data_IF_660977170360
#
_entry.id   IF_660977170360
#
_cell.length_a   1.000
_cell.length_b   1.000
_cell.length_c   1.000
_cell.angle_alpha   90.00
_cell.angle_beta   90.00
_cell.angle_gamma   90.00
#
_symmetry.space_group_name_H-M   'P 1'
#
loop_
_entity.id
_entity.type
_entity.pdbx_description
1 polymer ?
#
# COMPACT_ATOMS: atom_id res chain seq x y z
N UNK A 1 -2.18 15.77 6.45
CA UNK A 1 -2.90 14.65 7.24
C UNK A 1 -2.88 13.62 5.85
N UNK A 2 -3.03 12.07 6.61
CA UNK A 2 -3.48 10.89 5.71
C UNK A 2 -4.81 10.60 5.81
N UNK A 3 -5.73 9.77 5.22
CA UNK A 3 -6.76 9.67 5.38
C UNK A 3 -6.97 8.06 4.68
N UNK A 4 -7.96 7.38 5.15
CA UNK A 4 -7.88 5.84 4.39
C UNK A 4 -9.73 5.57 4.47
N UNK A 5 -9.57 5.20 3.47
CA UNK A 5 -11.24 4.84 3.23
C UNK A 5 -11.17 3.22 2.57
N UNK A 6 -11.91 2.57 3.16
CA UNK A 6 -12.14 0.94 2.52
C UNK A 6 -13.52 1.01 1.67
N UNK A 7 -13.60 1.09 -0.03
CA UNK A 7 -14.68 0.97 -0.48
C UNK A 7 -15.55 -0.33 -0.17
N UNK A 8 -16.82 -0.60 -0.56
CA UNK A 8 -17.38 -1.18 -0.89
C UNK A 8 -17.31 -2.56 -2.10
N UNK A 9 -17.29 -3.66 -2.22
CA UNK A 9 -16.96 -4.69 -3.23
C UNK A 9 -17.26 -3.94 -4.72
N UNK A 10 -15.97 -4.08 -5.57
CA UNK A 10 -15.96 -3.06 -7.08
C UNK A 10 -16.11 -4.16 -8.04
N UNK A 11 -16.66 -4.41 -9.09
CA UNK A 11 -16.48 -5.05 -10.26
C UNK A 11 -15.85 -4.62 -10.72
N UNK A 12 -15.01 -5.61 -11.24
CA UNK A 12 -14.03 -5.59 -12.36
C UNK A 12 -14.38 -5.79 -13.62
N UNK A 13 -13.66 -5.25 -14.89
CA UNK A 13 -13.95 -5.36 -16.49
C UNK A 13 -13.69 -6.61 -17.05
N UNK A 14 -14.82 -7.16 -17.49
CA UNK A 14 -15.13 -8.57 -17.82
C UNK A 14 -13.84 -8.24 -19.09
N UNK A 15 -13.34 -7.94 -19.82
CA UNK A 15 -11.83 -7.28 -20.42
C UNK A 15 -11.15 -7.70 -19.84
N UNK A 16 -10.76 -7.70 -18.17
CA UNK A 16 -9.35 -7.85 -17.80
C UNK A 16 -9.55 -9.96 -17.17
N UNK A 17 -10.41 -10.10 -16.52
CA UNK A 17 -11.12 -11.16 -15.69
C UNK A 17 -12.54 -11.51 -16.11
N UNK A 18 -13.07 -12.50 -16.45
CA UNK A 18 -14.74 -12.74 -16.32
C UNK A 18 -14.85 -12.78 -14.53
N UNK A 19 -15.67 -12.09 -14.10
CA UNK A 19 -17.13 -12.40 -13.51
C UNK A 19 -16.54 -12.25 -11.68
N UNK A 20 -15.37 -11.14 -11.02
CA UNK A 20 -14.76 -10.73 -10.34
C UNK A 20 -14.63 -9.61 -10.07
N UNK A 21 -14.73 -9.71 -8.78
CA UNK A 21 -14.21 -8.16 -8.07
C UNK A 21 -13.18 -7.74 -7.30
N UNK A 22 -13.19 -6.58 -6.90
CA UNK A 22 -11.80 -6.68 -5.56
C UNK A 22 -12.69 -5.40 -4.62
N UNK A 23 -12.13 -5.16 -3.68
CA UNK A 23 -12.18 -4.06 -2.53
C UNK A 23 -10.92 -3.26 -2.49
N UNK A 24 -11.14 -1.80 -2.70
CA UNK A 24 -10.11 -1.32 -2.60
C UNK A 24 -10.05 -0.77 -1.01
N UNK A 25 -8.51 -0.33 -1.00
CA UNK A 25 -8.14 0.88 -0.08
C UNK A 25 -7.81 1.79 -1.11
N UNK A 26 -7.82 2.97 -0.55
CA UNK A 26 -7.94 3.98 -0.99
C UNK A 26 -7.27 5.39 0.58
N UNK A 27 -5.73 6.06 -0.06
CA UNK A 27 -4.99 6.97 0.82
C UNK A 27 -5.21 7.70 0.26
N UNK A 28 -5.79 8.63 1.06
CA UNK A 28 -5.50 10.65 0.53
C UNK A 28 -5.12 11.03 1.51
N UNK A 29 -4.60 12.32 0.79
CA UNK A 29 -3.58 13.10 1.81
C UNK A 29 -4.44 15.06 1.73
N UNK A 30 -5.12 15.06 2.74
CA UNK A 30 -5.02 16.77 3.02
C UNK A 30 -4.41 17.27 3.27
N UNK A 31 -4.19 18.97 3.22
CA UNK A 31 -3.24 19.61 3.67
C UNK A 31 -4.27 21.28 4.55
N UNK A 32 -3.51 21.47 5.09
CA UNK A 32 -4.56 22.63 6.44
C UNK A 32 -5.31 23.26 5.21
N UNK A 33 -6.40 24.34 5.67
CA UNK A 33 -6.96 24.85 4.92
C UNK A 33 -6.26 26.19 4.65
N UNK A 34 -5.50 26.92 5.51
CA UNK A 34 -4.93 28.00 5.43
C UNK A 34 -3.08 27.90 4.24
N UNK A 35 -3.37 26.36 3.37
CA UNK A 35 -2.05 25.70 2.79
C UNK A 35 -3.04 25.59 1.76
N UNK A 36 -4.42 26.28 1.31
CA UNK A 36 -5.46 26.13 0.41
C UNK A 36 -5.32 26.93 -0.07
N UNK A 37 -6.21 27.58 -1.28
CA UNK A 37 -7.31 28.68 -1.98
C UNK A 37 -8.19 28.02 -2.75
N UNK A 38 -9.36 28.04 -3.26
CA UNK A 38 -10.05 27.35 -4.15
C UNK A 38 -9.67 26.00 -4.62
N UNK A 39 -9.36 25.20 -3.33
CA UNK A 39 -9.45 24.12 -3.44
C UNK A 39 -7.66 23.23 -4.09
N UNK A 40 -7.27 24.49 -4.19
CA UNK A 40 -5.76 24.07 -4.72
C UNK A 40 -4.72 24.55 -3.84
N UNK A 41 -3.56 23.28 -4.06
CA UNK A 41 -2.42 24.18 -2.86
C UNK A 41 -1.78 24.96 -3.37
N UNK A 42 -1.37 26.32 -2.30
CA UNK A 42 -0.47 27.60 -2.04
C UNK A 42 0.97 26.56 -2.47
N UNK A 43 1.15 27.54 -3.54
CA UNK A 43 2.35 27.50 -4.49
C UNK A 43 4.22 26.59 -2.89
N UNK A 44 4.34 26.20 -3.42
CA UNK A 44 5.54 25.67 -2.35
C UNK A 44 6.95 26.29 -3.20
N UNK A 45 7.81 26.28 -2.50
CA UNK A 45 9.07 27.04 -2.88
C UNK A 45 9.65 26.12 -3.81
N UNK A 46 10.61 26.18 -5.03
CA UNK A 46 11.51 25.97 -6.13
C UNK A 46 11.90 24.06 -5.16
N UNK A 47 13.01 25.14 -4.11
CA UNK A 47 13.94 24.27 -4.03
C UNK A 47 13.11 22.94 -2.92
N UNK A 48 11.94 22.82 -2.74
CA UNK A 48 11.26 21.65 -1.95
C UNK A 48 11.14 20.30 -2.90
N UNK A 49 11.19 18.97 -2.17
CA UNK A 49 10.74 17.89 -2.57
C UNK A 49 9.88 17.33 -1.45
N UNK A 50 8.93 16.25 -1.95
CA UNK A 50 8.40 16.04 -1.24
C UNK A 50 8.23 14.49 -1.42
N UNK A 51 8.58 13.22 -0.83
CA UNK A 51 8.21 11.85 -0.53
C UNK A 51 7.26 11.18 0.09
N UNK A 52 6.22 10.72 -0.40
CA UNK A 52 5.51 9.92 0.65
C UNK A 52 5.57 8.42 0.46
N UNK A 53 6.25 7.43 1.28
CA UNK A 53 6.43 6.16 1.26
C UNK A 53 5.23 5.42 2.10
N UNK A 54 4.74 4.52 1.77
CA UNK A 54 3.64 4.09 1.95
C UNK A 54 3.94 2.39 2.49
N UNK A 55 4.15 2.17 3.61
CA UNK A 55 3.85 0.71 4.04
C UNK A 55 2.72 -0.09 4.65
N UNK A 56 2.74 -1.32 4.40
CA UNK A 56 1.11 -2.06 4.24
C UNK A 56 2.06 -3.10 4.79
N UNK A 57 1.22 -3.18 6.32
CA UNK A 57 1.53 -4.29 6.93
C UNK A 57 0.32 -5.18 7.19
N UNK A 58 0.03 -6.29 7.52
CA UNK A 58 -0.98 -7.17 7.41
C UNK A 58 -0.83 -7.84 8.85
N UNK A 59 -0.04 -7.22 10.07
CA UNK A 59 0.57 -8.05 10.80
C UNK A 59 -0.83 -7.55 11.92
N UNK A 60 -1.48 -8.65 12.82
CA UNK A 60 -2.90 -8.30 13.77
C UNK A 60 -2.29 -7.34 14.82
N UNK A 61 -1.34 -7.49 15.33
CA UNK A 61 -0.56 -7.01 16.54
C UNK A 61 -0.56 -5.22 16.27
N UNK A 62 -0.04 -5.10 14.72
CA UNK A 62 -0.14 -3.79 14.40
C UNK A 62 -1.16 -3.02 14.03
N UNK A 63 -1.95 -3.71 13.78
CA UNK A 63 -3.83 -3.42 13.67
C UNK A 63 -4.38 -3.05 14.89
N UNK A 64 -3.91 -3.87 16.07
CA UNK A 64 -4.52 -3.97 16.95
C UNK A 64 -4.26 -2.63 17.66
N UNK A 65 -2.72 -2.06 17.96
CA UNK A 65 -2.16 -0.96 18.20
C UNK A 65 -2.41 0.33 17.98
N UNK A 66 -2.77 0.17 16.29
CA UNK A 66 -2.88 1.32 15.55
C UNK A 66 -4.42 1.89 15.41
N UNK A 67 -5.65 0.52 15.88
CA UNK A 67 -6.86 0.74 16.12
C UNK A 67 -7.32 1.60 17.42
N UNK A 68 -5.87 0.67 18.11
CA UNK A 68 -6.31 0.88 19.94
C UNK A 68 -5.64 2.69 20.17
N UNK A 69 -5.86 3.42 19.04
CA UNK A 69 -5.33 4.98 18.80
C UNK A 69 -3.53 5.10 19.41
N UNK A 70 -2.81 4.05 19.02
CA UNK A 70 -1.82 4.33 19.56
C UNK A 70 -1.02 4.91 18.26
N UNK A 71 -1.17 5.31 17.40
CA UNK A 71 -0.54 5.77 15.88
C UNK A 71 0.44 5.10 15.69
N UNK A 72 1.44 5.44 15.45
CA UNK A 72 2.85 4.60 15.11
C UNK A 72 3.75 4.66 16.27
N UNK A 73 3.74 4.95 17.79
CA UNK A 73 3.83 4.12 18.80
C UNK A 73 4.50 3.23 19.03
N UNK A 74 4.07 2.17 18.80
CA UNK A 74 4.01 0.96 18.53
C UNK A 74 5.36 0.58 17.91
N UNK A 75 5.90 1.29 16.91
CA UNK A 75 7.68 0.91 16.15
C UNK A 75 8.02 1.40 17.21
N UNK A 76 9.40 0.20 17.68
CA UNK A 76 10.19 0.88 18.60
C UNK A 76 11.03 1.83 18.25
N UNK A 77 12.06 2.40 18.43
CA UNK A 77 12.92 4.04 18.96
C UNK A 77 13.73 3.31 18.24
N UNK A 78 14.69 2.56 17.82
CA UNK A 78 15.12 1.63 16.82
C UNK A 78 14.52 1.66 15.54
N UNK A 79 13.73 0.88 15.87
CA UNK A 79 12.44 1.05 14.05
C UNK A 79 12.30 2.53 13.64
N UNK A 80 12.30 3.68 14.47
CA UNK A 80 11.90 5.16 13.91
C UNK A 80 13.02 5.05 13.40
N UNK A 81 14.27 5.32 14.08
CA UNK A 81 15.67 5.55 13.87
C UNK A 81 16.18 5.00 12.37
N UNK A 82 16.35 3.84 12.42
CA UNK A 82 16.26 2.94 10.94
C UNK A 82 15.54 3.32 9.74
N UNK A 83 14.19 3.65 10.12
CA UNK A 83 13.28 3.98 8.82
C UNK A 83 13.75 5.29 8.37
N UNK A 84 14.31 6.38 9.73
CA UNK A 84 14.27 7.91 8.83
C UNK A 84 15.56 7.71 8.52
N UNK A 85 16.29 6.69 8.59
CA UNK A 85 17.79 6.72 8.09
C UNK A 85 18.16 5.99 6.82
N UNK A 86 17.13 5.02 6.82
CA UNK A 86 16.73 4.64 5.24
C UNK A 86 16.15 5.03 4.41
N UNK A 87 15.17 6.27 5.06
CA UNK A 87 14.34 7.31 4.23
C UNK A 87 15.31 8.77 3.34
N UNK A 88 16.07 8.59 4.30
CA UNK A 88 16.79 10.29 3.99
C UNK A 88 18.60 10.03 3.91
N UNK A 89 19.49 9.43 4.43
CA UNK A 89 20.58 8.70 3.83
C UNK A 89 21.49 9.25 2.58
N UNK A 90 20.19 8.61 1.62
CA UNK A 90 21.18 8.62 0.28
C UNK A 90 19.95 9.46 -0.20
N UNK A 91 19.48 10.83 -0.13
CA UNK A 91 18.49 11.55 -0.62
C UNK A 91 19.03 12.25 -1.84
N UNK A 92 18.68 12.26 -2.96
CA UNK A 92 18.70 12.79 -4.50
C UNK A 92 20.50 12.16 -4.56
N UNK A 93 20.77 11.08 -3.71
CA UNK A 93 22.07 10.13 -4.19
C UNK A 93 22.33 8.79 -4.64
N UNK A 94 21.12 8.05 -4.44
CA UNK A 94 20.60 6.76 -4.90
C UNK A 94 20.43 6.51 -6.19
N UNK A 95 20.12 7.74 -6.75
CA UNK A 95 19.59 7.82 -8.22
C UNK A 95 19.44 8.96 -8.89
N UNK A 96 20.52 9.02 -9.98
CA UNK A 96 20.29 10.38 -11.27
C UNK A 96 19.14 10.79 -11.04
N UNK A 97 18.94 12.07 -10.84
CA UNK A 97 17.48 12.64 -11.46
C UNK A 97 16.73 12.30 -10.53
N UNK A 98 16.68 11.58 -9.29
CA UNK A 98 15.14 11.76 -8.38
C UNK A 98 15.45 11.51 -7.13
N UNK A 99 14.40 11.81 -6.20
CA UNK A 99 15.01 12.62 -4.89
C UNK A 99 14.64 11.29 -3.78
N UNK A 100 13.23 10.52 -4.20
CA UNK A 100 13.11 9.89 -2.94
C UNK A 100 13.27 8.13 -4.62
N UNK A 101 13.26 7.76 -5.41
CA UNK A 101 12.86 6.43 -6.07
C UNK A 101 13.97 5.45 -5.97
N UNK A 102 15.18 5.32 -5.48
CA UNK A 102 15.81 4.21 -5.35
C UNK A 102 15.44 3.68 -4.10
N UNK A 103 14.62 4.26 -3.34
CA UNK A 103 14.45 3.89 -1.91
C UNK A 103 13.05 2.94 -2.26
N UNK A 104 12.31 3.14 -3.19
CA UNK A 104 10.85 2.97 -3.39
C UNK A 104 10.76 1.32 -2.98
N UNK A 105 11.89 0.79 -3.58
CA UNK A 105 11.84 -0.98 -3.57
C UNK A 105 12.65 -1.85 -2.37
N UNK A 106 13.38 -0.78 -1.25
CA UNK A 106 14.14 -1.28 -0.08
C UNK A 106 12.76 -1.42 0.79
N UNK A 107 13.46 -2.75 1.37
CA UNK A 107 12.48 -3.55 2.11
C UNK A 107 12.19 -2.95 3.66
N UNK A 108 11.29 -2.95 4.05
CA UNK A 108 11.21 -2.05 6.02
C UNK A 108 12.79 -2.60 6.25
N UNK A 109 12.85 -1.49 7.49
CA UNK A 109 14.11 -1.80 7.98
C UNK A 109 14.12 -3.27 8.71
N UNK A 110 15.32 -4.19 9.60
CA UNK A 110 15.03 -4.86 10.23
C UNK A 110 14.37 -5.26 11.47
N UNK A 111 14.63 -3.83 11.89
CA UNK A 111 14.27 -3.64 13.54
C UNK A 111 13.09 -2.94 13.27
N UNK A 112 12.24 -3.08 11.76
CA UNK A 112 10.64 -2.73 12.18
C UNK A 112 9.80 -4.18 11.89
N UNK A 113 10.45 -5.10 11.44
CA UNK A 113 9.65 -6.53 11.44
C UNK A 113 8.83 -7.33 12.45
N UNK A 114 9.53 -7.02 13.08
CA UNK A 114 9.18 -7.70 14.65
C UNK A 114 7.74 -6.87 14.76
N UNK A 115 7.34 -5.74 14.81
CA UNK A 115 6.33 -4.61 15.47
C UNK A 115 5.22 -4.99 13.72
N UNK A 116 6.22 -4.81 13.06
CA UNK A 116 5.39 -4.60 11.59
C UNK A 116 5.09 -5.41 10.45
N UNK A 117 6.10 -6.92 10.57
CA UNK A 117 6.10 -7.30 9.63
C UNK A 117 6.92 -7.13 8.40
N UNK A 118 6.56 -7.95 7.26
CA UNK A 118 7.07 -7.91 6.18
C UNK A 118 6.44 -6.62 5.18
N UNK A 119 6.59 -5.56 5.26
CA UNK A 119 5.71 -4.67 4.63
C UNK A 119 6.13 -4.68 3.01
N UNK A 120 4.64 -4.25 2.18
CA UNK A 120 4.59 -3.98 0.65
C UNK A 120 5.18 -2.35 1.03
N UNK A 121 6.05 -1.76 0.02
CA UNK A 121 6.25 -0.74 -0.22
C UNK A 121 5.81 0.55 -1.00
N UNK A 122 5.02 1.63 -1.56
CA UNK A 122 5.12 1.83 -2.66
C UNK A 122 5.41 3.64 -2.58
N UNK A 123 5.86 4.62 -3.57
CA UNK A 123 6.27 5.54 -3.35
C UNK A 123 5.52 6.72 -4.53
N UNK A 124 4.91 8.05 -3.31
CA UNK A 124 4.51 8.98 -4.28
C UNK A 124 5.39 10.13 -4.09
N UNK A 125 5.83 10.87 -5.26
CA UNK A 125 7.42 11.93 -5.16
C UNK A 125 6.45 13.10 -6.17
N UNK A 126 6.72 14.31 -5.46
CA UNK A 126 5.85 15.39 -6.14
C UNK A 126 7.08 16.29 -5.87
N UNK A 127 7.40 17.56 -6.96
CA UNK A 127 7.69 18.93 -6.16
C UNK A 127 7.08 20.13 -6.54
N UNK A 128 7.42 21.07 -6.52
CA UNK A 128 6.92 22.74 -6.55
C UNK A 128 6.12 22.39 -7.41
N UNK A 129 6.62 22.26 -9.08
CA UNK A 129 6.06 22.07 -10.49
C UNK A 129 4.56 20.94 -10.35
N UNK A 130 4.90 19.99 -9.55
CA UNK A 130 3.54 19.11 -9.60
C UNK A 130 2.78 19.70 -9.15
N UNK A 131 3.23 20.24 -7.66
CA UNK A 131 1.91 20.56 -6.73
C UNK A 131 0.69 22.23 -6.81
N UNK A 132 1.68 22.68 -8.61
CA UNK A 132 1.52 23.66 -8.81
C UNK A 132 0.33 23.97 -9.91
N UNK A 133 0.53 22.31 -10.40
CA UNK A 133 -0.36 21.67 -11.59
C UNK A 133 -1.98 21.36 -10.98
N UNK A 134 -2.51 22.29 -11.71
CA UNK A 134 -4.48 21.92 -11.32
C UNK A 134 -5.36 20.78 -11.10
N UNK A 135 -4.26 19.88 -12.31
CA UNK A 135 -4.81 18.43 -12.28
C UNK A 135 -4.21 17.27 -11.30
N UNK A 136 -3.26 18.07 -10.95
CA UNK A 136 -1.91 17.01 -10.61
C UNK A 136 -2.07 17.04 -8.90
N UNK A 137 -1.91 18.85 -8.90
CA UNK A 137 -1.60 18.63 -7.36
C UNK A 137 -3.12 18.40 -6.42
N UNK A 138 -4.19 18.45 -6.91
CA UNK A 138 -4.77 17.81 -5.54
C UNK A 138 -4.97 16.35 -5.28
N UNK A 139 -4.22 15.91 -6.39
CA UNK A 139 -4.06 14.13 -6.15
C UNK A 139 -2.96 14.25 -5.02
N UNK A 140 -2.30 14.97 -4.48
CA UNK A 140 -1.07 14.86 -3.82
C UNK A 140 -1.57 15.68 -2.17
N UNK A 141 -2.46 16.63 -2.53
CA UNK A 141 -3.51 17.49 -1.47
C UNK A 141 -4.73 17.59 -1.14
N UNK A 142 -5.34 16.85 -1.98
CA UNK A 142 -7.19 16.54 -1.24
C UNK A 142 -7.46 15.40 -0.42
N UNK A 143 -8.10 15.61 0.55
CA UNK A 143 -8.25 14.73 1.34
C UNK A 143 -9.50 14.11 0.70
N UNK A 144 -10.29 14.11 -0.15
CA UNK A 144 -11.59 13.77 -0.80
C UNK A 144 -10.43 12.98 -2.18
N UNK A 145 -11.05 11.75 -2.32
CA UNK A 145 -10.80 11.08 -3.40
C UNK A 145 -10.83 11.45 -4.87
N UNK A 146 -9.84 11.34 -5.51
CA UNK A 146 -9.69 12.23 -6.54
C UNK A 146 -9.20 10.79 -7.96
N UNK A 147 -9.48 11.33 -9.00
CA UNK A 147 -8.88 10.49 -10.38
C UNK A 147 -7.85 9.39 -9.93
N UNK A 148 -6.35 9.94 -9.55
CA UNK A 148 -5.04 9.72 -9.67
C UNK A 148 -4.69 9.40 -8.19
N UNK A 149 -6.03 9.75 -7.19
CA UNK A 149 -5.83 8.73 -5.49
C UNK A 149 -4.86 8.00 -5.78
N UNK A 150 -4.10 7.78 -4.87
CA UNK A 150 -3.49 6.13 -4.60
C UNK A 150 -4.60 5.11 -3.90
N UNK A 151 -4.27 3.86 -4.58
CA UNK A 151 -5.39 2.60 -4.33
C UNK A 151 -4.06 1.36 -4.44
N UNK A 152 -5.16 0.63 -3.36
CA UNK A 152 -4.59 -1.09 -3.44
C UNK A 152 -6.19 -1.64 -3.00
N UNK A 153 -5.80 -2.40 -4.46
CA UNK A 153 -6.74 -3.91 -4.11
C UNK A 153 -6.58 -4.83 -3.60
N UNK A 154 -7.59 -5.78 -3.28
CA UNK A 154 -7.72 -7.26 -2.69
C UNK A 154 -7.37 -8.48 -3.82
N UNK A 155 -6.97 -8.18 -4.85
CA UNK A 155 -6.90 -8.93 -6.04
C UNK A 155 -7.82 -9.37 -7.17
N UNK A 156 -8.33 -10.24 -7.77
CA UNK A 156 -9.08 -10.74 -7.99
C UNK A 156 -10.22 -12.04 -7.57
N UNK A 157 -11.25 -11.68 -7.09
CA UNK A 157 -12.21 -12.29 -5.68
C UNK A 157 -13.32 -12.64 -6.64
N UNK A 158 -13.83 -13.71 -5.87
CA UNK A 158 -15.68 -13.69 -6.48
C UNK A 158 -16.50 -12.98 -6.33
N UNK A 159 -17.55 -12.69 -7.07
CA UNK A 159 -18.27 -11.34 -6.57
C UNK A 159 -18.90 -11.88 -5.09
N UNK A 160 -19.54 -11.28 -4.03
CA UNK A 160 -19.77 -11.67 -2.27
C UNK A 160 -18.87 -12.27 -1.57
N UNK A 161 -17.71 -12.73 -2.25
CA UNK A 161 -16.42 -12.93 -1.00
C UNK A 161 -16.55 -11.72 0.22
N UNK A 162 -16.98 -12.60 1.14
CA UNK A 162 -16.74 -11.18 2.62
C UNK A 162 -15.39 -11.25 2.99
N UNK A 163 -14.42 -12.30 2.37
CA UNK A 163 -13.06 -12.43 3.02
C UNK A 163 -12.11 -11.22 2.07
N UNK A 164 -13.21 -10.65 1.02
CA UNK A 164 -12.51 -9.46 0.34
C UNK A 164 -12.27 -8.41 1.20
N UNK A 165 -13.68 -8.08 1.98
CA UNK A 165 -13.19 -7.24 2.73
C UNK A 165 -12.79 -7.32 4.02
N UNK A 166 -12.68 -8.61 4.53
CA UNK A 166 -11.47 -8.41 5.83
C UNK A 166 -10.83 -8.44 5.10
N UNK A 167 -9.77 -8.33 4.29
CA UNK A 167 -8.51 -8.82 4.02
C UNK A 167 -7.87 -6.99 3.67
N UNK A 168 -9.24 -6.29 2.61
CA UNK A 168 -8.44 -4.57 2.54
C UNK A 168 -8.23 -4.57 4.19
N UNK A 169 -9.71 -4.51 5.14
CA UNK A 169 -9.69 -3.59 6.44
C UNK A 169 -8.84 -4.27 7.54
N UNK A 170 -8.18 -5.39 6.86
CA UNK A 170 -7.15 -5.57 8.17
C UNK A 170 -5.62 -5.67 7.51
N UNK A 171 -5.61 -4.62 6.62
CA UNK A 171 -4.30 -3.50 6.28
C UNK A 171 -4.19 -2.64 7.07
N UNK A 172 -2.78 -2.59 7.63
CA UNK A 172 -2.30 -1.40 8.43
C UNK A 172 -1.26 -0.12 7.56
N UNK A 173 -1.40 0.85 7.47
CA UNK A 173 -0.52 1.87 6.85
C UNK A 173 0.33 2.37 7.60
N UNK A 174 1.36 3.09 7.50
CA UNK A 174 2.90 3.31 7.81
C UNK A 174 3.09 4.22 6.73
N UNK A 175 2.64 5.29 6.88
CA UNK A 175 3.19 6.92 5.31
C UNK A 175 3.98 7.08 6.13
N UNK A 176 5.01 7.57 5.84
CA UNK A 176 6.63 7.91 5.88
C UNK A 176 6.38 9.41 4.79
N UNK A 177 6.23 10.49 5.13
CA UNK A 177 6.26 11.86 4.72
C UNK A 177 7.82 12.53 4.26
N UNK A 178 8.55 12.49 3.86
CA UNK A 178 9.81 12.58 3.30
C UNK A 178 9.77 14.23 2.65
N UNK A 179 10.58 15.43 3.47
CA UNK A 179 10.53 16.76 3.37
C UNK A 179 12.13 17.32 3.32
N UNK A 180 12.54 17.35 2.35
CA UNK A 180 13.63 17.62 1.93
C UNK A 180 13.93 18.53 0.55
N UNK A 181 15.51 19.28 0.15
CA UNK A 181 15.31 19.77 -0.83
C UNK A 181 15.58 19.34 -1.68
N UNK A 182 14.97 20.15 -3.15
CA UNK A 182 15.17 19.42 -5.05
C UNK A 182 16.77 18.92 -5.14
N UNK A 183 17.29 18.61 -6.19
CA UNK A 183 18.11 18.22 -6.62
C UNK A 183 19.34 19.08 -6.42
N UNK A 184 18.78 20.68 -7.11
CA UNK A 184 19.57 21.54 -6.90
C UNK A 184 20.04 22.22 -5.26
N UNK A 185 19.45 21.89 -4.30
CA UNK A 185 19.30 22.33 -3.22
C UNK A 185 19.90 20.85 -1.86
N UNK A 186 19.88 20.20 -2.29
CA UNK A 186 19.84 19.10 -1.77
C UNK A 186 20.99 18.61 -0.48
N UNK A 187 21.70 19.59 -0.45
CA UNK A 187 22.84 19.62 0.12
C UNK A 187 22.72 20.41 1.62
N UNK A 188 21.71 21.51 1.27
CA UNK A 188 21.32 22.72 1.97
C UNK A 188 21.06 21.90 3.22
N UNK A 189 20.15 20.75 3.54
CA UNK A 189 19.79 20.27 5.35
C UNK A 189 19.59 18.53 4.18
N UNK A 190 19.73 17.98 5.71
CA UNK A 190 18.96 16.72 5.73
C UNK A 190 17.52 16.71 5.46
N UNK A 191 17.01 15.69 4.96
CA UNK A 191 15.37 15.29 4.68
C UNK A 191 15.04 15.25 6.14
N UNK A 192 14.01 16.34 6.50
CA UNK A 192 13.26 15.36 7.97
C UNK A 192 11.97 14.39 7.49
N UNK A 193 11.51 13.54 8.34
CA UNK A 193 10.73 12.54 8.03
C UNK A 193 9.47 12.72 8.98
N UNK A 194 8.34 12.83 8.75
CA UNK A 194 6.86 12.65 10.01
C UNK A 194 6.81 10.89 9.19
N UNK A 195 5.83 10.07 10.23
CA UNK A 195 5.06 9.42 10.32
C UNK A 195 3.57 9.25 10.54
N UNK A 196 2.90 8.45 9.97
CA UNK A 196 1.77 8.79 10.47
C UNK A 196 0.73 7.48 10.09
N UNK A 197 0.55 6.75 10.64
CA UNK A 197 0.29 4.97 10.91
C UNK A 197 -2.00 4.85 10.90
N UNK A 198 -2.73 4.68 10.04
CA UNK A 198 -3.84 4.44 9.78
C UNK A 198 -4.52 2.73 9.72
N UNK A 199 -5.18 2.53 10.04
CA UNK A 199 -5.97 1.50 9.59
C UNK A 199 -7.66 1.70 9.62
N UNK A 200 -8.55 0.94 8.84
CA UNK A 200 -9.77 1.47 8.96
C UNK A 200 -10.50 0.85 10.29
N UNK A 201 -10.23 0.45 11.14
CA UNK A 201 -10.84 0.33 12.25
C UNK A 201 -11.43 -1.10 12.49
N UNK A 202 -12.45 -1.26 13.43
CA UNK A 202 -12.98 -2.52 13.17
C UNK A 202 -13.38 -3.12 11.92
N UNK A 203 -12.57 -4.33 11.83
CA UNK A 203 -12.24 -5.26 11.01
C UNK A 203 -12.90 -6.68 11.10
N UNK A 204 -13.61 -7.49 10.89
CA UNK A 204 -13.69 -9.08 11.64
C UNK A 204 -12.55 -9.77 11.71
N UNK A 205 -12.23 -9.96 12.94
CA UNK A 205 -11.39 -10.95 13.13
C UNK A 205 -12.11 -12.51 12.79
N UNK A 206 -11.82 -13.52 11.92
CA UNK A 206 -12.21 -15.08 11.67
C UNK A 206 -12.03 -15.38 13.08
N UNK A 207 -13.60 -15.77 13.62
CA UNK A 207 -13.37 -16.36 15.26
C UNK A 207 -12.35 -17.56 14.57
N UNK A 208 -11.13 -18.20 15.57
CA UNK A 208 -10.60 -19.53 15.79
C UNK A 208 -11.73 -20.54 15.13
N UNK A 209 -11.67 -21.64 14.20
CA UNK A 209 -12.61 -22.77 14.01
C UNK A 209 -12.84 -22.73 15.58
N UNK A 210 -13.95 -23.31 15.84
CA UNK A 210 -14.33 -23.97 16.76
C UNK A 210 -13.73 -25.52 16.92
N UNK A 211 -13.05 -25.46 18.09
CA UNK A 211 -12.02 -26.74 18.83
C UNK A 211 -13.70 -27.75 18.22
N UNK A 212 -13.39 -28.32 17.89
CA UNK A 212 -14.25 -29.80 17.96
C UNK A 212 -14.88 -30.13 19.12
N UNK A 213 -15.55 -29.84 19.76
CA UNK A 213 -16.17 -30.22 20.61
C UNK A 213 -16.60 -31.99 21.09
N UNK A 214 -15.77 -32.37 21.46
CA UNK A 214 -15.53 -33.83 21.60
C UNK A 214 -16.86 -33.86 22.72
N UNK A 215 -17.69 -34.17 22.30
CA UNK A 215 -19.35 -34.59 22.91
C UNK A 215 -18.73 -36.37 23.35
N UNK A 216 -18.32 -36.49 24.30
CA UNK A 216 -17.70 -37.68 24.84
C UNK A 216 -19.32 -38.33 25.12
N UNK A 217 -19.82 -38.88 24.38
CA UNK A 217 -20.93 -39.72 24.76
C UNK A 217 -20.96 -41.44 25.47
N UNK A 218 -20.56 -40.85 26.88
CA UNK A 218 -20.33 -41.98 28.17
C UNK A 218 -21.30 -43.03 27.69
N UNK A 219 -20.76 -44.27 26.83
CA UNK A 219 -22.23 -45.51 26.42
C UNK A 219 -21.02 -46.51 27.43
N UNK A 220 -21.80 -46.72 28.43
CA UNK A 220 -21.30 -47.70 29.26
C UNK A 220 -21.61 -49.11 28.63
N UNK A 221 -20.26 -49.80 28.26
CA UNK A 221 -20.04 -50.97 27.55
C UNK A 221 -18.83 -51.75 28.30
N UNK A 222 -18.87 -53.04 28.96
CA UNK A 222 -17.72 -53.88 29.86
C UNK A 222 -16.92 -54.88 28.82
N UNK A 223 -15.50 -54.67 29.79
CA UNK A 223 -14.74 -55.96 29.58
C UNK A 223 -14.37 -56.13 28.33
N UNK A 224 -13.45 -56.16 27.45
CA UNK A 224 -12.09 -57.04 27.87
C UNK A 224 -11.09 -56.75 27.12
N UNK A 225 -9.78 -57.45 27.68
CA UNK A 225 -8.16 -56.33 27.64
C UNK A 225 -7.29 -57.96 26.57
N UNK A 226 -5.86 -57.90 25.92
CA UNK A 226 -5.47 -56.95 24.79
C UNK A 226 -4.64 -58.15 24.35
N UNK A 227 -4.50 -57.99 22.73
CA UNK A 227 -2.89 -57.65 23.14
C UNK A 227 -2.61 -56.92 21.98
N UNK A 228 -1.65 -55.99 22.34
CA UNK A 228 -0.33 -56.05 21.21
C UNK A 228 0.24 -55.45 20.40
N UNK A 229 0.87 -54.35 19.78
CA UNK A 229 1.29 -53.48 18.47
C UNK A 229 2.41 -54.24 17.88
N UNK A 230 2.25 -54.08 16.55
CA UNK A 230 3.30 -52.62 16.87
C UNK A 230 3.13 -52.03 15.13
N UNK A 231 4.50 -50.91 14.95
CA UNK A 231 4.16 -49.69 14.13
C UNK A 231 5.12 -49.57 12.46
N UNK A 232 5.03 -48.93 11.72
CA UNK A 232 5.68 -47.78 10.93
C UNK A 232 4.71 -47.13 9.56
N UNK A 233 4.61 -46.29 9.92
CA UNK A 233 5.54 -44.56 9.41
C UNK A 233 5.81 -45.09 8.00
N UNK A 234 5.02 -43.84 7.22
CA UNK A 234 5.21 -43.28 6.01
C UNK A 234 5.37 -41.85 5.84
N UNK A 235 6.40 -41.28 6.30
CA UNK A 235 6.76 -39.79 5.48
C UNK A 235 6.43 -39.13 4.01
N UNK A 236 6.20 -38.74 3.52
CA UNK A 236 6.54 -38.33 1.84
C UNK A 236 6.35 -36.50 2.38
N UNK A 237 7.65 -36.12 2.55
CA UNK A 237 7.81 -34.35 2.73
C UNK A 237 7.85 -33.98 1.16
N UNK A 238 6.94 -33.41 0.48
CA UNK A 238 6.89 -32.86 -0.61
C UNK A 238 7.24 -31.12 -0.82
N UNK A 239 8.76 -30.62 -0.94
CA UNK A 239 9.55 -29.48 -1.07
C UNK A 239 8.50 -28.80 -2.47
N UNK A 240 7.80 -28.18 -2.55
CA UNK A 240 7.84 -27.05 -3.57
C UNK A 240 8.56 -25.63 -3.45
N UNK A 241 9.41 -25.45 -4.22
CA UNK A 241 10.11 -24.40 -4.48
C UNK A 241 9.13 -23.27 -5.15
N UNK A 242 8.96 -22.19 -4.31
CA UNK A 242 8.44 -21.10 -4.91
C UNK A 242 9.82 -20.20 -6.33
N UNK A 243 8.61 -20.34 -6.89
CA UNK A 243 9.17 -19.48 -8.13
C UNK A 243 9.04 -18.08 -8.20
N UNK A 244 9.35 -16.89 -7.88
CA UNK A 244 9.76 -15.59 -7.86
C UNK A 244 9.04 -15.21 -9.28
N UNK A 245 8.14 -14.85 -10.48
CA UNK A 245 7.59 -14.17 -11.14
C UNK A 245 7.45 -12.58 -10.54
N UNK A 246 8.60 -11.72 -11.09
CA UNK A 246 8.38 -10.39 -10.94
C UNK A 246 7.46 -9.84 -12.12
N UNK A 247 6.53 -9.29 -11.90
CA UNK A 247 6.08 -8.23 -12.98
C UNK A 247 6.12 -7.18 -12.37
N UNK A 248 6.77 -6.75 -13.73
CA UNK A 248 7.15 -4.86 -13.25
C UNK A 248 5.66 -4.29 -13.87
N UNK A 249 5.56 -3.39 -12.98
CA UNK A 249 4.86 -2.42 -13.03
C UNK A 249 4.87 -0.99 -13.08
N UNK A 250 5.92 -0.52 -14.39
CA UNK A 250 6.72 0.93 -14.70
C UNK A 250 5.65 1.71 -14.74
N UNK A 251 4.40 2.70 -14.16
CA UNK A 251 3.78 3.64 -14.81
C UNK A 251 4.92 4.82 -15.16
N UNK A 252 4.74 4.31 -16.37
CA UNK A 252 5.43 5.49 -17.12
C UNK A 252 4.33 6.21 -17.80
N UNK A 253 4.19 7.67 -17.08
CA UNK A 253 3.30 8.54 -17.66
C UNK A 253 3.62 8.84 -19.17
N UNK A 254 3.36 8.27 -19.78
CA UNK A 254 4.31 9.02 -20.92
C UNK A 254 2.98 9.86 -21.72
N UNK A 255 3.45 11.43 -21.69
CA UNK A 255 2.40 12.59 -22.12
C UNK A 255 2.44 12.51 -23.71
N UNK A 256 1.72 11.78 -23.99
CA UNK A 256 1.27 11.28 -25.28
C UNK A 256 0.13 11.71 -25.53
N UNK A 257 -1.17 12.02 -24.69
CA UNK A 257 -2.76 12.69 -25.16
C UNK A 257 -2.68 13.95 -25.72
N UNK A 258 -1.86 14.42 -26.48
CA UNK A 258 -1.81 15.74 -26.86
C UNK A 258 -2.00 15.50 -28.41
N UNK A 259 -2.84 14.64 -29.18
CA UNK A 259 -3.18 14.81 -30.49
C UNK A 259 -4.31 13.89 -30.47
N UNK A 260 -5.57 14.52 -30.62
CA UNK A 260 -6.35 14.25 -31.29
C UNK A 260 -7.45 15.13 -31.55
N UNK A 261 -7.60 16.50 -32.33
CA UNK A 261 -8.16 17.13 -33.21
C UNK A 261 -8.08 18.02 -34.20
N UNK A 262 -7.39 17.40 -35.23
CA UNK A 262 -7.47 17.92 -36.86
C UNK A 262 -7.88 16.46 -37.70
N UNK A 263 -8.92 16.62 -38.29
CA UNK A 263 -9.46 15.77 -39.14
C UNK A 263 -10.24 15.75 -39.78
N UNK A 264 -10.45 16.98 -40.86
CA UNK A 264 -11.47 16.51 -41.69
C UNK A 264 -10.10 16.63 -43.33
N UNK A 265 -10.98 15.22 -43.49
CA UNK A 265 -10.76 14.54 -44.87
C UNK A 265 -11.24 15.80 -45.79
N UNK A 266 -10.98 16.24 -46.87
CA UNK A 266 -11.32 15.82 -48.38
C UNK A 266 -10.17 15.77 -49.37
N UNK A 267 -10.81 14.62 -49.95
CA UNK A 267 -10.09 13.82 -51.02
C UNK A 267 -9.46 14.51 -52.59
N UNK A 268 -8.37 14.28 -53.03
CA UNK A 268 -9.34 13.53 -54.58
C UNK A 268 -8.24 14.70 -55.78
N UNK A 269 -7.35 14.14 -56.36
CA UNK A 269 -7.28 14.14 -57.63
C UNK A 269 -6.27 15.44 -58.62
N UNK A 270 -5.09 14.97 -58.80
CA UNK A 270 -4.53 14.57 -59.81
C UNK A 270 -3.67 16.15 -61.01
N UNK A 271 -3.05 15.87 -61.32
CA UNK A 271 -1.75 16.48 -62.67
C UNK A 271 -1.88 18.08 -62.92
N UNK A 272 -0.82 18.07 -63.78
CA UNK A 272 0.24 19.62 -64.21
C UNK A 272 -0.12 20.83 -63.57
#
# INVERSE_FOLDING_TARGET
>A
MAYLEISQEMPLSSSIVENATTVLSSLTFGIPDSMSSGGQPLPMDPSWYICRHVFISTKPEAKLEVDGGNKCDFLSQTCHADLKTSLTQDWGKAADGTMCSALGFDAIPPSCQDSFGFARQDVMAFDAAFLANTTLGPVQTNKEQQQYSWRIGTGYQDPGDARAYALAANRTYLVATVWGYSQSGKHIQVPEVSFGCLSSGASYIPQPPASPSSTTTTTSQSTSSPPMGTTASSSASSTLKLAWIATMGTMLVSATDLLCSVGRTIIGMNSR
#
